data_IF_872505213801
#
_entry.id   IF_872505213801
#
_cell.length_a   1.000
_cell.length_b   1.000
_cell.length_c   1.000
_cell.angle_alpha   90.00
_cell.angle_beta   90.00
_cell.angle_gamma   90.00
#
_symmetry.space_group_name_H-M   'P 1'
#
loop_
_entity.id
_entity.type
_entity.pdbx_description
1 polymer ?
#
# COMPACT_ATOMS: atom_id res chain seq x y z
N UNK A 1 -14.92 8.40 2.25
CA UNK A 1 -13.47 9.28 1.66
C UNK A 1 -12.46 8.91 1.57
N UNK A 2 -11.33 8.41 0.46
CA UNK A 2 -10.09 8.01 0.67
C UNK A 2 -9.45 8.62 -0.37
N UNK A 3 -7.66 8.15 -0.13
CA UNK A 3 -6.95 8.77 -1.29
C UNK A 3 -6.61 7.61 -2.64
N UNK A 4 -6.37 7.76 -3.47
CA UNK A 4 -6.20 7.24 -4.83
C UNK A 4 -4.52 7.50 -4.64
N UNK A 5 -3.88 6.11 -4.34
CA UNK A 5 -2.37 5.97 -4.15
C UNK A 5 -1.57 5.33 -5.22
N UNK A 6 -0.41 5.88 -5.85
CA UNK A 6 0.33 5.08 -6.71
C UNK A 6 1.93 4.95 -5.77
N UNK A 7 2.43 3.71 -5.88
CA UNK A 7 3.55 2.78 -5.51
C UNK A 7 4.98 3.83 -6.67
N UNK A 8 5.87 4.57 -6.48
CA UNK A 8 7.44 3.79 -7.55
C UNK A 8 8.14 3.80 -6.57
N UNK A 9 9.17 2.88 -7.39
CA UNK A 9 10.59 3.16 -7.17
C UNK A 9 11.88 3.30 -8.29
N UNK A 10 12.98 3.69 -7.59
CA UNK A 10 14.00 3.61 -8.51
C UNK A 10 14.20 2.77 -9.60
N UNK A 11 14.20 1.65 -8.65
CA UNK A 11 14.36 0.30 -9.16
C UNK A 11 13.19 -0.11 -10.67
N UNK A 12 12.68 0.81 -10.83
CA UNK A 12 11.78 0.65 -12.13
C UNK A 12 10.46 0.11 -11.42
N UNK A 13 10.16 -0.15 -10.31
CA UNK A 13 9.04 -0.65 -9.58
C UNK A 13 8.22 0.18 -9.57
N UNK A 14 6.73 0.06 -10.54
CA UNK A 14 5.69 0.59 -10.14
C UNK A 14 4.28 -0.19 -9.79
N UNK A 15 3.48 0.57 -9.01
CA UNK A 15 2.42 0.05 -8.37
C UNK A 15 0.76 0.33 -9.48
N UNK A 16 0.09 -0.56 -9.45
CA UNK A 16 -1.53 0.12 -9.98
C UNK A 16 -2.03 1.67 -8.97
N UNK A 17 -2.87 1.63 -9.19
CA UNK A 17 -3.46 2.84 -8.65
C UNK A 17 -4.20 2.12 -7.30
N UNK A 18 -4.11 2.30 -6.36
CA UNK A 18 -4.81 2.05 -5.09
C UNK A 18 -5.39 3.13 -4.22
N UNK A 19 -6.74 2.50 -4.03
CA UNK A 19 -7.82 3.12 -3.52
C UNK A 19 -7.29 2.62 -1.91
N UNK A 20 -7.17 3.97 -0.89
CA UNK A 20 -6.63 3.62 -0.01
C UNK A 20 -7.65 4.11 1.43
N UNK A 21 -7.81 3.86 2.73
CA UNK A 21 -8.82 4.96 3.55
C UNK A 21 -9.64 4.36 4.27
N UNK A 22 -9.81 5.12 5.73
CA UNK A 22 -10.73 4.46 6.50
C UNK A 22 -12.13 5.24 6.48
N UNK A 23 -13.15 4.08 6.21
CA UNK A 23 -14.81 4.76 6.18
C UNK A 23 -15.02 5.30 7.72
N UNK A 24 -15.76 6.27 8.42
CA UNK A 24 -16.32 6.51 9.55
C UNK A 24 -17.26 5.56 10.16
N UNK A 25 -16.84 4.86 11.11
CA UNK A 25 -17.51 3.09 11.59
C UNK A 25 -16.17 2.14 11.46
N UNK A 26 -15.05 2.38 12.06
CA UNK A 26 -14.31 1.79 12.43
C UNK A 26 -14.52 0.23 12.52
N UNK A 27 -13.84 -0.63 10.94
CA UNK A 27 -13.42 -1.93 10.53
C UNK A 27 -12.72 -2.12 9.59
N UNK A 28 -13.50 -1.11 8.26
CA UNK A 28 -12.61 -1.36 7.17
C UNK A 28 -11.97 -0.11 6.85
N UNK A 29 -10.69 -0.45 7.06
CA UNK A 29 -9.11 -0.01 6.53
C UNK A 29 -8.77 -0.25 5.51
N UNK A 30 -8.53 -0.15 4.16
CA UNK A 30 -8.09 -0.20 3.24
C UNK A 30 -6.39 0.11 3.04
N UNK A 31 -5.75 -0.70 3.51
CA UNK A 31 -4.36 -0.68 3.41
C UNK A 31 -3.69 -1.57 1.88
N UNK A 32 -2.28 -0.55 2.01
CA UNK A 32 -1.79 -1.05 0.57
C UNK A 32 -1.11 -2.35 1.12
N UNK A 33 -0.89 -3.73 0.78
CA UNK A 33 -0.39 -4.41 0.83
C UNK A 33 0.71 -4.89 -0.13
N UNK A 34 2.00 -5.50 -0.14
CA UNK A 34 2.64 -6.44 -1.05
C UNK A 34 3.19 -7.46 -0.79
N UNK A 35 3.52 -8.12 -1.63
CA UNK A 35 4.08 -9.69 -1.89
C UNK A 35 5.49 -9.46 -2.54
N UNK A 36 6.61 -9.51 -1.42
CA UNK A 36 8.01 -9.64 -2.39
C UNK A 36 8.23 -10.91 -3.28
N UNK A 37 7.39 -11.84 -3.03
CA UNK A 37 8.18 -13.03 -4.19
C UNK A 37 7.33 -12.46 -5.56
N UNK A 38 5.87 -12.08 -5.22
CA UNK A 38 5.60 -11.84 -6.54
C UNK A 38 5.63 -10.61 -7.36
N UNK A 39 6.44 -9.82 -6.77
CA UNK A 39 6.86 -8.48 -6.91
C UNK A 39 5.62 -7.93 -7.18
N UNK A 40 4.71 -7.72 -6.24
CA UNK A 40 3.10 -7.24 -6.86
C UNK A 40 2.65 -6.58 -5.33
N UNK A 41 1.55 -5.25 -5.87
CA UNK A 41 1.23 -4.65 -4.80
C UNK A 41 -0.27 -4.17 -4.79
N UNK A 42 -1.46 -4.63 -4.05
CA UNK A 42 -2.62 -4.05 -3.82
C UNK A 42 -3.38 -3.60 -2.94
N UNK A 43 -4.52 -3.54 -2.21
CA UNK A 43 -5.15 -3.14 -1.56
C UNK A 43 -5.80 -4.62 -0.55
N UNK A 44 -5.86 -4.19 0.47
CA UNK A 44 -6.28 -5.41 1.05
C UNK A 44 -7.00 -4.75 2.42
N UNK A 45 -8.35 -5.27 2.82
CA UNK A 45 -9.30 -4.65 3.58
C UNK A 45 -8.89 -5.03 5.54
N UNK A 46 -8.40 -4.29 6.38
CA UNK A 46 -7.88 -5.31 7.14
C UNK A 46 -8.50 -5.19 8.78
N UNK A 47 -10.15 -4.93 8.48
CA UNK A 47 -11.22 -5.71 9.09
C UNK A 47 -11.37 -6.93 8.48
N UNK A 48 -10.89 -7.56 7.46
CA UNK A 48 -11.12 -8.70 7.24
C UNK A 48 -9.79 -9.90 7.47
N UNK A 49 -9.82 -10.71 8.22
CA UNK A 49 -9.06 -11.62 8.46
C UNK A 49 -8.23 -12.18 7.11
N UNK A 50 -6.57 -11.46 7.70
CA UNK A 50 -5.90 -11.28 6.72
C UNK A 50 -5.06 -12.65 6.13
N UNK A 51 -5.26 -13.07 5.16
CA UNK A 51 -4.60 -14.95 4.75
C UNK A 51 -3.36 -14.07 3.51
N UNK A 52 -2.14 -15.33 3.95
CA UNK A 52 -1.09 -14.42 2.95
C UNK A 52 -1.46 -14.32 1.40
N UNK A 53 -0.50 -14.61 0.81
CA UNK A 53 -0.49 -13.82 -0.71
C UNK A 53 -1.52 -15.21 -1.39
N UNK A 54 -2.28 -14.84 -2.15
CA UNK A 54 -3.09 -15.99 -2.74
C UNK A 54 -2.21 -16.54 -3.87
N UNK A 55 -1.41 -15.92 -4.65
CA UNK A 55 -0.77 -16.47 -5.40
C UNK A 55 0.31 -17.49 -5.46
N UNK A 56 0.72 -16.79 -4.18
CA UNK A 56 2.27 -17.76 -3.97
C UNK A 56 2.22 -18.27 -2.44
N UNK A 57 1.45 -18.54 -1.33
CA UNK A 57 1.73 -18.49 0.13
C UNK A 57 2.33 -17.67 0.91
N UNK A 58 3.16 -17.27 0.27
CA UNK A 58 4.15 -16.19 1.13
C UNK A 58 3.91 -14.97 1.94
N UNK A 59 3.98 -14.33 3.46
CA UNK A 59 4.00 -13.26 3.86
C UNK A 59 3.21 -12.44 3.44
N UNK A 60 2.74 -11.66 3.55
CA UNK A 60 2.44 -10.20 2.74
C UNK A 60 3.27 -8.95 3.67
N UNK A 61 3.76 -7.84 3.22
CA UNK A 61 4.43 -7.02 3.79
C UNK A 61 2.78 -5.69 3.53
N UNK A 62 2.80 -4.87 5.06
CA UNK A 62 1.63 -4.28 4.83
C UNK A 62 2.29 -2.47 5.15
N UNK A 63 1.63 -1.83 4.37
CA UNK A 63 2.04 -0.34 4.72
C UNK A 63 0.54 0.50 5.13
N UNK A 64 0.43 0.11 6.39
CA UNK A 64 -0.67 0.71 6.80
C UNK A 64 -0.03 1.80 8.16
N UNK A 65 0.99 2.61 7.62
CA UNK A 65 1.42 4.05 8.92
C UNK A 65 0.46 4.92 8.33
N UNK A 66 -0.22 5.75 9.10
CA UNK A 66 -0.81 6.83 9.26
C UNK A 66 -0.37 8.26 8.45
N UNK A 67 0.91 8.23 8.20
CA UNK A 67 1.67 9.08 7.13
C UNK A 67 0.67 8.77 6.04
N UNK A 68 0.67 7.91 5.04
CA UNK A 68 -0.66 7.65 4.16
C UNK A 68 -1.96 8.36 3.84
N UNK A 69 -2.74 8.56 5.13
CA UNK A 69 -3.61 9.01 5.28
C UNK A 69 -3.59 10.74 5.01
N UNK A 70 -2.53 11.30 5.04
CA UNK A 70 -2.62 13.04 5.14
C UNK A 70 -1.40 13.18 4.43
N UNK A 71 -0.71 12.72 3.42
CA UNK A 71 0.56 13.09 2.42
C UNK A 71 0.76 14.42 2.46
N UNK A 72 1.28 15.03 4.08
CA UNK A 72 1.80 16.38 4.26
C UNK A 72 2.57 16.23 5.07
N UNK A 73 3.65 14.68 4.87
CA UNK A 73 4.89 14.87 5.67
C UNK A 73 5.59 14.39 4.80
N UNK A 74 7.03 14.59 5.32
CA UNK A 74 8.64 14.60 4.38
C UNK A 74 8.49 12.83 3.37
N UNK A 75 8.79 12.75 2.49
CA UNK A 75 8.76 12.08 1.46
C UNK A 75 8.87 10.66 2.34
N UNK A 76 8.11 9.78 2.89
CA UNK A 76 8.52 8.72 4.05
C UNK A 76 8.78 7.80 2.81
N UNK A 77 10.02 6.87 3.16
CA UNK A 77 10.51 5.96 1.66
C UNK A 77 10.36 4.70 2.51
N UNK A 78 9.65 3.49 1.52
CA UNK A 78 9.01 2.79 2.53
C UNK A 78 9.78 1.00 1.61
N UNK A 79 9.73 0.52 1.84
CA UNK A 79 10.27 -1.24 1.48
C UNK A 79 9.84 -1.21 -0.26
N UNK A 80 10.31 -1.66 -0.99
CA UNK A 80 10.17 -1.81 -2.30
C UNK A 80 10.25 -3.52 -2.53
N UNK A 81 9.08 -3.60 -2.35
CA UNK A 81 8.55 -5.51 -2.57
C UNK A 81 9.41 -5.66 -4.02
N UNK A 82 9.83 -5.10 -5.20
CA UNK A 82 10.81 -6.01 -5.99
C UNK A 82 12.12 -5.81 -6.09
N UNK A 83 12.47 -5.08 -5.22
CA UNK A 83 14.19 -4.72 -4.88
C UNK A 83 14.52 -5.06 -3.73
N UNK A 84 13.58 -5.01 -2.62
CA UNK A 84 14.09 -4.84 -1.08
C UNK A 84 14.32 -3.65 -0.36
N UNK A 85 14.86 -2.85 -1.39
CA UNK A 85 15.25 -1.42 -0.84
C UNK A 85 14.36 -0.41 -0.29
N UNK A 86 14.71 0.88 0.66
CA UNK A 86 13.98 1.66 1.48
C UNK A 86 14.18 2.33 0.95
N UNK A 87 13.49 2.81 -0.37
CA UNK A 87 13.53 3.89 -1.44
C UNK A 87 12.35 3.92 -2.68
N UNK A 88 11.37 2.90 -1.94
CA UNK A 88 9.61 3.62 -2.56
C UNK A 88 9.31 4.46 -2.15
N UNK A 89 8.64 5.54 -2.85
CA UNK A 89 7.62 6.41 -2.67
C UNK A 89 6.29 6.23 -2.93
N UNK A 90 4.87 6.95 -2.57
CA UNK A 90 3.65 7.18 -2.68
C UNK A 90 3.35 8.24 -3.52
N UNK A 91 2.82 8.06 -4.29
CA UNK A 91 2.36 9.51 -4.79
C UNK A 91 0.76 9.67 -4.54
N UNK A 92 0.22 10.60 -4.40
CA UNK A 92 -1.10 11.21 -4.60
C UNK A 92 -1.84 11.22 -5.83
N UNK A 93 -2.28 10.48 -5.87
CA UNK A 93 -3.41 10.42 -7.57
C UNK A 93 -4.51 11.46 -7.69
N UNK A 94 -4.70 11.16 -6.72
CA UNK A 94 -6.05 11.61 -5.98
C UNK A 94 -7.41 11.49 -4.95
N UNK A 95 -8.51 11.64 -4.66
CA UNK A 95 -9.03 11.61 -3.65
C UNK A 95 -10.25 10.39 -4.81
N UNK A 96 -11.01 9.42 -3.04
CA UNK A 96 -12.02 8.90 -4.23
C UNK A 96 -13.22 8.64 -2.74
N UNK A 97 -14.76 8.09 -3.34
CA UNK A 97 -15.58 8.52 -2.23
C UNK A 97 -15.99 6.30 -2.06
#
# INVERSE_FOLDING_TARGET
>A
MGSILQAKCSCGFTSKEMHVGCGEMSAHAYVPVACSNCKNMWVKNMGKKIHPCNKCGSDLLFYNDLSLEGIKSPKMKYRCPSCGKIEMEFEMHGLWD
#
